data_IF_060123992871
#
_entry.id   IF_060123992871
#
_cell.length_a   1.000
_cell.length_b   1.000
_cell.length_c   1.000
_cell.angle_alpha   90.00
_cell.angle_beta   90.00
_cell.angle_gamma   90.00
#
_symmetry.space_group_name_H-M   'P 1'
#
loop_
_entity.id
_entity.type
_entity.pdbx_description
1 polymer ?
#
# COMPACT_ATOMS: atom_id res chain seq x y z
N UNK A 1 25.45 -10.44 -11.12
CA UNK A 1 24.65 -9.34 -11.66
C UNK A 1 26.02 -8.53 -10.98
N UNK A 2 25.43 -6.96 -11.79
CA UNK A 2 25.76 -5.73 -11.12
C UNK A 2 25.03 -5.09 -10.13
N UNK A 3 23.29 -5.17 -10.11
CA UNK A 3 22.98 -4.99 -9.34
C UNK A 3 22.11 -5.86 -8.13
N UNK A 4 22.05 -5.46 -7.08
CA UNK A 4 21.56 -7.03 -6.48
C UNK A 4 19.99 -7.10 -6.39
N UNK A 5 19.65 -5.67 -6.22
CA UNK A 5 18.12 -5.25 -6.52
C UNK A 5 17.65 -5.41 -8.40
N UNK A 6 16.57 -6.37 -9.04
CA UNK A 6 16.69 -6.66 -10.33
C UNK A 6 15.32 -7.02 -10.03
N UNK A 7 14.12 -5.99 -10.06
CA UNK A 7 12.80 -5.55 -9.66
C UNK A 7 11.83 -5.63 -11.08
N UNK A 8 10.95 -6.44 -11.36
CA UNK A 8 9.48 -5.35 -11.64
C UNK A 8 8.70 -4.96 -10.98
N UNK A 9 7.61 -4.31 -11.03
CA UNK A 9 6.57 -3.99 -10.28
C UNK A 9 5.49 -4.10 -10.59
N UNK A 10 4.37 -5.30 -10.41
CA UNK A 10 2.96 -5.34 -10.60
C UNK A 10 1.53 -4.92 -9.73
N UNK A 11 1.20 -3.42 -10.60
CA UNK A 11 0.02 -3.36 -10.02
C UNK A 11 -1.24 -3.94 -10.00
N UNK A 12 -1.57 -4.79 -9.11
CA UNK A 12 -3.04 -5.27 -8.87
C UNK A 12 -4.26 -4.42 -8.52
N UNK A 13 -4.09 -3.09 -7.66
CA UNK A 13 -5.14 -2.37 -6.98
C UNK A 13 -6.13 -1.88 -8.35
N UNK A 14 -5.08 -1.17 -9.31
CA UNK A 14 -5.79 -0.63 -10.63
C UNK A 14 -6.50 -1.93 -11.28
N UNK A 15 -5.94 -2.87 -11.67
CA UNK A 15 -6.60 -3.83 -12.31
C UNK A 15 -6.19 -5.16 -11.85
N UNK A 16 -7.35 -6.56 -11.60
CA UNK A 16 -7.04 -7.49 -10.65
C UNK A 16 -6.23 -8.83 -12.38
N UNK A 17 -4.72 -9.22 -11.06
CA UNK A 17 -4.52 -10.72 -12.29
C UNK A 17 -5.45 -11.75 -11.35
N UNK A 18 -5.12 -12.42 -12.37
CA UNK A 18 -5.91 -14.27 -11.61
C UNK A 18 -3.63 -14.39 -10.91
N UNK A 19 -4.35 -15.43 -10.30
CA UNK A 19 -3.05 -16.30 -9.47
C UNK A 19 -2.51 -17.08 -10.80
N UNK A 20 -2.66 -17.42 -11.91
CA UNK A 20 -1.79 -17.52 -12.81
C UNK A 20 -1.22 -16.97 -14.03
N UNK A 21 -2.29 -15.59 -14.15
CA UNK A 21 -1.18 -14.64 -14.48
C UNK A 21 -0.17 -14.11 -13.66
N UNK A 22 -0.38 -14.33 -12.59
CA UNK A 22 1.36 -13.91 -11.94
C UNK A 22 2.24 -14.42 -11.83
N UNK A 23 1.53 -16.51 -12.17
CA UNK A 23 2.40 -16.98 -12.16
C UNK A 23 3.34 -17.09 -13.38
N UNK A 24 2.71 -16.77 -14.83
CA UNK A 24 3.21 -16.41 -16.05
C UNK A 24 4.48 -15.46 -15.62
N UNK A 25 4.10 -14.51 -14.99
CA UNK A 25 4.78 -13.27 -14.53
C UNK A 25 6.04 -13.20 -14.46
N UNK A 26 6.30 -14.65 -13.33
CA UNK A 26 7.35 -15.15 -12.29
C UNK A 26 8.01 -15.83 -12.99
N UNK A 27 7.77 -16.77 -13.97
CA UNK A 27 8.11 -17.37 -14.70
C UNK A 27 8.93 -16.89 -16.30
N UNK A 28 8.48 -15.52 -16.65
CA UNK A 28 8.98 -15.02 -17.60
C UNK A 28 10.35 -13.66 -16.92
N UNK A 29 9.97 -13.45 -15.66
CA UNK A 29 11.21 -13.09 -14.71
C UNK A 29 11.86 -13.47 -14.41
N UNK A 30 11.88 -15.14 -13.88
CA UNK A 30 13.16 -15.91 -13.77
C UNK A 30 14.03 -15.90 -15.24
N UNK A 31 13.56 -16.10 -16.56
CA UNK A 31 13.86 -16.10 -17.49
C UNK A 31 15.25 -14.82 -17.54
N UNK A 32 14.75 -13.55 -17.71
CA UNK A 32 15.56 -12.98 -18.13
C UNK A 32 15.94 -12.42 -16.21
N UNK A 33 16.17 -13.23 -15.37
CA UNK A 33 16.98 -13.43 -14.37
C UNK A 33 16.89 -12.07 -13.19
N UNK A 34 15.55 -11.24 -13.08
CA UNK A 34 14.85 -10.82 -12.00
C UNK A 34 14.98 -11.90 -10.90
N UNK A 35 15.13 -11.21 -9.84
CA UNK A 35 14.83 -11.73 -8.66
C UNK A 35 14.14 -10.77 -7.51
N UNK A 36 13.19 -9.55 -7.73
CA UNK A 36 12.07 -9.08 -6.40
C UNK A 36 11.26 -8.66 -7.58
N UNK A 37 9.77 -9.15 -7.16
CA UNK A 37 8.91 -8.60 -7.84
C UNK A 37 8.03 -7.59 -6.20
N UNK A 38 8.25 -6.50 -6.85
CA UNK A 38 7.28 -5.33 -5.87
C UNK A 38 6.27 -5.69 -6.50
N UNK A 39 4.98 -5.96 -5.27
CA UNK A 39 3.75 -5.98 -5.54
C UNK A 39 2.66 -5.20 -4.77
N UNK A 40 2.37 -4.21 -5.63
CA UNK A 40 1.23 -2.94 -5.40
C UNK A 40 -0.11 -3.89 -5.23
N UNK A 41 -0.28 -3.99 -4.03
CA UNK A 41 -1.73 -4.72 -3.79
C UNK A 41 -3.04 -3.92 -3.09
N UNK A 42 -2.66 -2.54 -2.72
CA UNK A 42 -3.29 -1.74 -2.20
C UNK A 42 -3.30 -0.10 -3.00
N UNK A 43 -5.12 0.05 -3.42
CA UNK A 43 -4.77 1.91 -4.04
C UNK A 43 -6.38 2.10 -3.30
N UNK A 44 -6.33 3.22 -4.03
CA UNK A 44 -7.94 3.94 -4.33
C UNK A 44 -8.53 3.57 -5.18
N UNK A 45 -8.77 2.40 -5.72
CA UNK A 45 -9.38 1.74 -6.88
C UNK A 45 -9.43 0.14 -6.36
N UNK A 46 -8.75 -0.29 -5.58
CA UNK A 46 -8.82 -1.37 -5.18
C UNK A 46 -7.57 -2.19 -3.70
N UNK A 47 -8.46 -2.51 -3.28
CA UNK A 47 -8.04 -3.37 -2.05
C UNK A 47 -7.65 -4.74 -2.10
N UNK A 48 -6.54 -5.37 -2.21
CA UNK A 48 -6.31 -6.97 -3.11
C UNK A 48 -5.63 -7.82 -2.03
N UNK A 49 -5.57 -7.41 -0.54
CA UNK A 49 -5.34 -8.41 0.09
C UNK A 49 -5.78 -8.65 1.20
N UNK A 50 -6.10 -10.60 1.57
CA UNK A 50 -6.81 -10.59 2.67
C UNK A 50 -5.94 -10.74 3.93
N UNK A 51 -6.85 -9.87 4.85
CA UNK A 51 -6.28 -9.22 6.11
C UNK A 51 -7.50 -9.61 6.71
N UNK A 52 -7.50 -11.04 7.55
CA UNK A 52 -8.61 -11.70 8.24
C UNK A 52 -9.02 -10.74 9.49
N UNK A 53 -8.69 -10.04 9.93
CA UNK A 53 -8.69 -9.24 11.22
C UNK A 53 -9.91 -7.96 10.55
N UNK A 54 -9.51 -7.91 9.13
CA UNK A 54 -10.29 -6.77 8.76
C UNK A 54 -11.19 -7.38 7.55
N UNK A 55 -11.98 -7.87 7.55
CA UNK A 55 -12.49 -8.86 6.33
C UNK A 55 -13.32 -7.74 5.33
N UNK A 56 -13.83 -6.36 5.80
CA UNK A 56 -14.09 -5.40 4.62
C UNK A 56 -13.16 -4.97 4.16
N UNK A 57 -11.95 -5.27 4.20
CA UNK A 57 -11.28 -4.82 3.11
C UNK A 57 -10.68 -5.18 1.69
N UNK A 58 -11.30 -6.58 1.90
CA UNK A 58 -11.31 -7.59 0.32
C UNK A 58 -12.98 -7.70 0.05
N UNK A 59 -14.37 -7.76 1.20
CA UNK A 59 -15.34 -8.18 0.99
C UNK A 59 -16.14 -6.41 0.36
N UNK A 60 -15.40 -5.11 0.30
CA UNK A 60 -16.08 -4.10 0.05
C UNK A 60 -14.87 -3.45 -0.91
N UNK A 61 -13.59 -3.43 -0.26
CA UNK A 61 -12.61 -2.45 -0.64
C UNK A 61 -11.94 -3.63 -1.53
N UNK A 62 -11.77 -4.84 -2.17
CA UNK A 62 -11.71 -5.24 -3.33
C UNK A 62 -12.55 -5.29 -4.62
N UNK A 63 -13.74 -4.29 -4.61
CA UNK A 63 -15.12 -4.44 -5.43
C UNK A 63 -15.42 -2.82 -5.61
N UNK A 64 -15.09 -2.49 -7.08
CA UNK A 64 -15.96 -1.14 -7.39
C UNK A 64 -16.43 -1.14 -8.67
N UNK A 65 -17.12 -0.10 -9.09
CA UNK A 65 -18.25 -0.37 -10.66
C UNK A 65 -16.79 -0.17 -11.47
N UNK A 66 -16.57 -0.73 -12.51
CA UNK A 66 -15.69 -0.70 -13.98
C UNK A 66 -15.86 0.84 -14.32
N UNK A 67 -14.60 1.95 -14.19
CA UNK A 67 -14.34 2.89 -14.86
C UNK A 67 -15.19 3.15 -16.48
N UNK A 68 -16.13 4.17 -16.20
CA UNK A 68 -17.07 4.54 -17.61
C UNK A 68 -15.93 5.48 -18.09
N UNK A 69 -14.77 5.53 -17.84
CA UNK A 69 -13.92 6.92 -18.02
C UNK A 69 -12.89 5.72 -19.07
N UNK A 70 -12.59 4.41 -18.84
CA UNK A 70 -12.11 3.74 -20.01
C UNK A 70 -12.96 3.01 -21.33
N UNK A 71 -12.45 2.07 -22.22
CA UNK A 71 -12.71 2.17 -23.72
C UNK A 71 -13.60 0.47 -23.23
N UNK A 72 -13.82 0.05 -21.91
CA UNK A 72 -14.19 -0.90 -21.68
C UNK A 72 -15.78 -0.73 -20.45
N UNK A 73 -15.77 0.56 -20.21
CA UNK A 73 -16.03 0.99 -18.74
C UNK A 73 -18.01 0.37 -19.32
N UNK A 74 -18.33 -0.68 -18.30
CA UNK A 74 -19.66 -0.83 -18.48
C UNK A 74 -20.68 -0.59 -16.74
N UNK A 75 -19.82 -0.28 -16.27
CA UNK A 75 -19.82 0.15 -15.04
C UNK A 75 -20.55 -1.58 -13.99
N UNK A 76 -19.98 -2.33 -14.68
CA UNK A 76 -20.24 -3.71 -14.53
C UNK A 76 -19.31 -4.03 -12.94
N UNK A 77 -19.68 -4.71 -11.82
CA UNK A 77 -18.83 -4.71 -10.71
C UNK A 77 -17.45 -5.26 -11.14
N UNK A 78 -16.21 -4.61 -10.78
CA UNK A 78 -15.33 -5.07 -11.30
C UNK A 78 -14.21 -5.13 -9.90
N UNK A 79 -13.45 -6.41 -9.86
CA UNK A 79 -12.68 -6.56 -8.31
C UNK A 79 -11.75 -7.65 -8.72
N UNK A 80 -11.64 -8.06 -7.07
CA UNK A 80 -10.94 -9.63 -7.12
C UNK A 80 -9.95 -9.03 -5.82
N UNK A 81 -9.62 -10.24 -5.37
CA UNK A 81 -8.86 -10.28 -4.32
C UNK A 81 -8.06 -11.40 -4.15
N UNK A 82 -6.90 -11.69 -3.53
CA UNK A 82 -5.73 -12.77 -2.92
C UNK A 82 -6.58 -13.04 -1.76
N UNK A 83 -6.61 -14.29 -1.52
CA UNK A 83 -6.64 -15.35 -0.13
C UNK A 83 -5.36 -15.22 0.08
N UNK A 84 -5.47 -15.63 1.97
CA UNK A 84 -3.84 -15.87 1.95
C UNK A 84 -3.19 -17.12 1.94
N UNK A 85 -3.96 -17.88 1.28
CA UNK A 85 -3.74 -19.30 0.97
C UNK A 85 -3.23 -19.39 -0.56
N UNK A 86 -3.85 -18.14 -1.30
CA UNK A 86 -3.17 -17.69 -2.68
C UNK A 86 -1.87 -16.89 -2.77
N UNK A 87 -1.78 -16.32 -1.93
CA UNK A 87 -0.42 -15.29 -1.54
C UNK A 87 0.21 -16.45 -1.42
N UNK A 88 0.57 -16.90 -0.24
CA UNK A 88 1.50 -18.19 0.62
C UNK A 88 1.70 -19.01 -0.71
N UNK A 89 0.88 -19.89 -1.76
CA UNK A 89 1.30 -20.15 -2.78
C UNK A 89 1.89 -19.70 -3.82
N UNK A 90 1.81 -18.12 -4.07
CA UNK A 90 2.50 -17.15 -5.20
C UNK A 90 3.72 -17.07 -4.44
N UNK A 91 3.88 -16.38 -3.26
CA UNK A 91 4.84 -16.46 -2.50
C UNK A 91 6.25 -17.66 -2.86
N UNK A 92 5.41 -19.20 -2.49
CA UNK A 92 6.20 -20.60 -2.51
C UNK A 92 6.93 -20.30 -3.96
N UNK A 93 5.48 -20.21 -5.02
CA UNK A 93 6.38 -20.21 -6.05
C UNK A 93 7.49 -19.21 -6.88
N UNK A 94 7.51 -17.74 -6.31
CA UNK A 94 8.09 -17.06 -6.58
C UNK A 94 9.71 -17.89 -5.84
N UNK A 95 9.13 -17.83 -4.71
CA UNK A 95 10.69 -18.54 -4.02
C UNK A 95 11.41 -19.51 -4.80
N UNK A 96 10.88 -20.46 -5.41
CA UNK A 96 11.10 -21.53 -6.10
C UNK A 96 12.07 -21.22 -7.23
N UNK A 97 11.48 -20.33 -7.66
CA UNK A 97 12.68 -19.01 -9.49
C UNK A 97 13.67 -18.08 -8.45
N UNK A 98 13.99 -18.20 -7.10
CA UNK A 98 14.54 -17.05 -6.81
C UNK A 98 14.34 -15.68 -6.75
N UNK A 99 12.83 -15.66 -6.48
CA UNK A 99 12.26 -14.14 -6.73
C UNK A 99 11.74 -14.31 -5.31
N UNK A 100 11.93 -13.27 -4.83
CA UNK A 100 11.97 -12.43 -3.63
C UNK A 100 10.24 -11.42 -4.07
N UNK A 101 8.93 -11.39 -2.92
CA UNK A 101 8.08 -10.62 -3.17
C UNK A 101 8.22 -10.13 -1.87
N UNK A 102 8.24 -8.28 -2.74
CA UNK A 102 7.81 -7.47 -1.43
C UNK A 102 6.87 -6.75 -1.88
N UNK A 103 5.41 -7.05 -1.11
CA UNK A 103 4.50 -6.38 -0.78
C UNK A 103 4.23 -5.04 -0.52
N UNK A 104 3.48 -4.04 -1.05
CA UNK A 104 3.01 -2.83 -0.75
C UNK A 104 1.56 -2.62 -0.42
N UNK A 105 1.79 -2.03 0.77
CA UNK A 105 0.59 -1.31 1.54
C UNK A 105 0.54 0.04 1.20
N UNK A 106 -0.01 0.50 0.95
CA UNK A 106 -0.49 2.28 0.92
C UNK A 106 -0.82 2.53 2.00
N UNK A 107 0.29 3.87 2.28
CA UNK A 107 -0.43 4.75 3.07
C UNK A 107 0.57 6.22 3.08
N UNK A 108 0.83 7.23 3.54
CA UNK A 108 -1.38 7.49 4.24
C UNK A 108 -2.02 7.81 2.88
N UNK A 109 -1.88 8.15 2.05
CA UNK A 109 -2.53 8.22 0.41
C UNK A 109 -2.61 6.86 -0.45
N UNK A 110 -3.34 6.88 -0.97
CA UNK A 110 -3.99 6.08 -1.94
C UNK A 110 -4.98 4.95 -1.13
N UNK A 111 -5.68 5.55 0.01
CA UNK A 111 -6.18 4.95 1.37
C UNK A 111 -7.83 4.54 0.83
N UNK A 112 -8.31 5.02 0.06
CA UNK A 112 -10.17 5.24 -0.22
C UNK A 112 -10.70 3.75 -0.12
N UNK A 113 -10.06 2.91 -0.91
CA UNK A 113 -10.58 1.76 -0.63
C UNK A 113 -10.77 0.89 0.54
N UNK A 114 -9.86 1.09 1.72
CA UNK A 114 -9.51 1.12 2.80
C UNK A 114 -10.58 1.85 3.67
N UNK A 115 -10.48 3.11 3.40
CA UNK A 115 -11.30 4.05 3.86
C UNK A 115 -12.96 3.34 3.43
N UNK A 116 -13.57 3.37 2.21
CA UNK A 116 -14.66 2.77 1.86
C UNK A 116 -15.03 1.68 2.86
N UNK A 117 -13.84 0.40 3.00
CA UNK A 117 -14.41 -0.47 3.94
C UNK A 117 -14.16 -0.01 5.21
N UNK A 118 -13.98 1.06 5.48
CA UNK A 118 -13.62 0.99 7.34
C UNK A 118 -13.70 2.69 7.77
N UNK A 119 -14.95 3.55 7.36
CA UNK A 119 -15.19 5.02 7.04
C UNK A 119 -14.10 5.61 8.10
N UNK A 120 -14.27 5.07 9.59
CA UNK A 120 -13.80 5.29 10.69
C UNK A 120 -11.97 5.50 10.43
N UNK A 121 -11.34 4.96 9.49
CA UNK A 121 -10.05 5.49 9.36
C UNK A 121 -9.36 6.18 8.55
N UNK A 122 -10.47 6.83 8.00
CA UNK A 122 -10.48 8.27 7.00
C UNK A 122 -10.92 9.43 7.96
N UNK A 123 -10.55 10.68 7.41
CA UNK A 123 -10.36 11.71 8.32
C UNK A 123 -11.72 12.40 8.99
N UNK A 124 -12.42 11.79 7.82
CA UNK A 124 -14.16 12.46 8.02
C UNK A 124 -15.02 11.26 8.55
N UNK A 125 -14.37 10.43 8.82
CA UNK A 125 -15.36 9.59 8.86
C UNK A 125 -16.55 8.86 7.77
N UNK A 126 -16.32 9.47 6.89
CA UNK A 126 -17.62 9.13 5.24
C UNK A 126 -17.11 8.13 4.84
N UNK A 127 -17.67 7.69 4.54
CA UNK A 127 -17.97 6.41 3.52
C UNK A 127 -17.47 7.08 1.71
N UNK A 128 -16.72 7.15 1.17
CA UNK A 128 -15.89 7.73 0.16
C UNK A 128 -16.71 7.08 -0.58
N UNK A 129 -16.81 5.59 -0.86
CA UNK A 129 -17.03 4.31 -1.80
C UNK A 129 -15.28 4.01 -2.78
N UNK A 130 -15.24 3.02 -2.80
CA UNK A 130 -14.65 2.83 -4.10
C UNK A 130 -14.13 3.59 -4.88
N UNK A 131 -12.96 3.66 -5.00
CA UNK A 131 -12.68 5.02 -6.26
C UNK A 131 -13.32 4.07 -7.89
N UNK A 132 -13.72 4.76 -9.08
CA UNK A 132 -13.98 4.11 -10.23
C UNK A 132 -12.86 4.95 -11.09
N UNK A 133 -12.52 6.06 -10.90
CA UNK A 133 -11.66 7.10 -11.82
C UNK A 133 -10.53 6.76 -11.32
N UNK A 134 -9.44 7.36 -11.95
CA UNK A 134 -8.10 7.49 -12.06
C UNK A 134 -7.30 8.49 -11.51
N UNK A 135 -5.60 8.64 -11.14
CA UNK A 135 -5.48 9.83 -10.43
C UNK A 135 -4.87 9.99 -9.25
N UNK A 136 -4.67 11.33 -8.28
CA UNK A 136 -4.58 11.50 -7.23
C UNK A 136 -5.74 11.94 -6.97
N UNK A 137 -6.25 10.89 -5.48
CA UNK A 137 -7.13 10.98 -4.95
C UNK A 137 -7.15 11.69 -3.43
N UNK A 138 -8.01 12.86 -2.86
CA UNK A 138 -7.67 13.41 -1.46
C UNK A 138 -8.04 12.37 -0.20
N UNK A 139 -7.94 11.43 -0.47
CA UNK A 139 -8.41 10.55 1.31
C UNK A 139 -7.25 9.75 1.05
N UNK A 140 -7.38 10.65 2.61
CA UNK A 140 -6.03 10.18 3.46
C UNK A 140 -6.52 9.17 5.03
N UNK A 141 -5.46 8.17 5.47
CA UNK A 141 -5.57 7.92 7.02
C UNK A 141 -5.85 8.32 7.09
N UNK A 142 -6.66 8.52 8.96
CA UNK A 142 -6.58 9.26 9.78
C UNK A 142 -5.15 9.15 10.99
N UNK A 143 -4.69 9.93 11.76
CA UNK A 143 -3.69 9.93 12.41
C UNK A 143 -3.48 9.91 13.76
N UNK A 144 -4.67 9.45 13.90
CA UNK A 144 -4.91 8.53 15.48
C UNK A 144 -4.57 7.20 16.09
N UNK A 145 -4.64 7.02 17.20
CA UNK A 145 -4.13 5.55 18.15
C UNK A 145 -5.31 4.45 16.95
N UNK A 146 -6.07 4.41 16.59
CA UNK A 146 -6.84 3.55 16.26
C UNK A 146 -6.53 3.21 14.80
N UNK A 147 -6.36 4.23 13.94
CA UNK A 147 -6.10 4.19 12.75
C UNK A 147 -4.09 3.70 12.77
N UNK A 148 -3.22 3.85 13.82
CA UNK A 148 -2.56 3.13 14.03
C UNK A 148 -2.42 1.97 14.59
N UNK A 149 -3.30 1.05 15.24
CA UNK A 149 -3.51 0.24 15.18
C UNK A 149 -3.86 -0.64 14.25
N UNK A 150 -4.65 -0.31 13.66
CA UNK A 150 -5.23 -0.90 12.62
C UNK A 150 -3.84 -0.96 10.99
N UNK A 151 -2.71 -0.26 11.21
CA UNK A 151 -1.65 -0.23 10.60
C UNK A 151 -1.18 -1.43 11.07
N UNK A 152 -0.76 -1.49 12.09
CA UNK A 152 -0.41 -2.62 12.79
C UNK A 152 -0.49 -3.64 12.56
N UNK A 153 -1.97 -4.07 12.79
CA UNK A 153 -2.56 -5.31 12.75
C UNK A 153 -2.82 -5.96 11.00
N UNK A 154 -2.60 -4.92 10.07
CA UNK A 154 -2.55 -5.37 8.59
C UNK A 154 -1.13 -5.12 8.35
N UNK A 155 0.18 -5.08 9.14
CA UNK A 155 1.52 -5.21 8.70
C UNK A 155 1.87 -6.54 9.37
N UNK A 156 0.84 -7.06 10.90
CA UNK A 156 1.04 -8.23 11.07
C UNK A 156 0.85 -9.51 10.75
N UNK A 157 -0.39 -9.30 9.59
CA UNK A 157 -0.70 -10.30 8.56
C UNK A 157 0.78 -10.57 7.59
N UNK A 158 0.78 -9.00 6.77
CA UNK A 158 1.74 -8.60 5.53
C UNK A 158 3.31 -9.61 6.30
N UNK A 159 3.78 -9.51 7.44
CA UNK A 159 4.81 -10.13 7.57
C UNK A 159 4.76 -11.76 7.74
N UNK A 160 3.34 -12.43 8.50
CA UNK A 160 3.17 -13.47 7.85
C UNK A 160 3.35 -13.99 6.80
N UNK A 161 3.20 -13.53 5.95
CA UNK A 161 2.33 -13.83 4.79
C UNK A 161 3.82 -14.03 3.54
N UNK A 162 4.62 -12.75 3.64
CA UNK A 162 5.65 -12.10 2.99
C UNK A 162 6.55 -12.48 3.96
N UNK A 163 7.77 -13.91 3.39
CA UNK A 163 9.05 -13.85 4.09
C UNK A 163 10.27 -12.50 3.50
N UNK A 164 9.85 -11.59 2.95
CA UNK A 164 10.58 -10.69 2.62
C UNK A 164 11.49 -9.94 3.72
N UNK A 165 12.36 -9.12 3.34
CA UNK A 165 13.07 -8.38 4.18
C UNK A 165 12.19 -7.09 4.56
N UNK A 166 11.76 -6.51 2.86
CA UNK A 166 11.56 -5.39 2.78
C UNK A 166 9.76 -5.40 3.03
N UNK A 167 9.01 -4.76 3.32
CA UNK A 167 7.68 -4.33 3.10
C UNK A 167 7.38 -2.80 2.60
N UNK A 168 6.74 -2.57 1.50
CA UNK A 168 6.85 -1.13 0.90
C UNK A 168 5.68 -0.64 1.78
N UNK A 169 5.88 1.06 2.37
CA UNK A 169 4.47 1.25 2.97
C UNK A 169 3.81 2.65 2.04
N UNK A 170 4.27 2.45 0.68
CA UNK A 170 4.16 3.59 -0.35
C UNK A 170 4.35 4.69 0.19
N UNK A 171 3.60 5.81 0.22
CA UNK A 171 3.78 7.08 0.72
C UNK A 171 4.41 8.39 -0.19
N UNK A 172 3.38 7.82 -1.60
CA UNK A 172 2.99 8.70 -2.58
C UNK A 172 2.47 9.55 -2.85
N UNK A 173 2.12 10.43 -3.19
CA UNK A 173 1.15 11.66 -3.27
C UNK A 173 0.01 11.53 -2.73
N UNK A 174 0.60 11.54 -1.47
CA UNK A 174 -1.04 11.98 -0.27
C UNK A 174 -1.00 13.54 -0.37
N UNK A 175 -2.64 14.20 -0.86
CA UNK A 175 -3.30 15.52 -1.02
C UNK A 175 -3.23 15.67 0.56
N UNK A 176 -2.74 16.79 1.13
CA UNK A 176 -2.68 17.02 3.02
C UNK A 176 -4.24 17.92 2.99
N UNK A 177 -5.04 18.10 2.38
CA UNK A 177 -6.18 19.20 2.59
C UNK A 177 -7.04 18.31 3.16
N UNK A 178 -7.22 17.31 3.69
CA UNK A 178 -8.09 16.50 5.04
C UNK A 178 -7.43 17.00 6.10
N UNK A 179 -6.24 16.56 6.12
CA UNK A 179 -5.31 16.57 7.12
C UNK A 179 -5.32 18.34 7.52
N UNK A 180 -5.28 18.91 6.48
CA UNK A 180 -5.35 20.69 7.15
C UNK A 180 -6.62 21.20 7.78
N UNK A 181 -8.17 20.74 6.87
CA UNK A 181 -8.96 20.98 7.35
C UNK A 181 -9.63 20.27 8.71
N UNK A 182 -8.71 19.30 9.15
CA UNK A 182 -9.31 18.46 10.54
C UNK A 182 -9.07 19.12 11.70
N UNK A 183 -9.57 19.92 12.62
CA UNK A 183 -9.56 20.23 13.84
C UNK A 183 -8.48 18.89 14.69
N UNK A 184 -8.89 17.77 15.12
CA UNK A 184 -8.40 16.23 15.48
C UNK A 184 -6.89 16.08 15.06
N UNK A 185 -6.44 16.18 13.98
CA UNK A 185 -5.90 16.15 13.03
C UNK A 185 -4.44 17.25 13.35
N UNK A 186 -5.14 18.35 13.25
CA UNK A 186 -4.14 19.52 13.52
C UNK A 186 -3.77 19.49 15.15
N UNK A 187 -4.45 19.03 16.09
CA UNK A 187 -4.41 19.51 17.62
C UNK A 187 -3.24 17.54 17.88
N UNK A 188 -3.48 17.12 16.83
CA UNK A 188 -2.45 15.50 17.07
C UNK A 188 -0.84 16.18 15.98
N UNK A 189 -0.77 17.03 15.22
CA UNK A 189 0.28 17.62 14.80
C UNK A 189 0.67 18.62 16.05
N UNK A 190 0.13 19.44 16.81
CA UNK A 190 0.79 20.44 17.87
C UNK A 190 1.44 19.59 18.76
N UNK A 191 0.27 18.38 19.21
CA UNK A 191 0.79 17.91 20.50
C UNK A 191 2.04 17.29 19.61
N UNK A 192 1.97 16.52 18.55
CA UNK A 192 3.80 15.97 18.59
C UNK A 192 4.91 16.84 17.94
N UNK A 193 4.53 18.38 18.18
CA UNK A 193 5.58 19.08 17.84
C UNK A 193 6.01 19.15 16.28
N UNK A 194 5.05 18.60 15.47
CA UNK A 194 5.48 18.89 14.10
C UNK A 194 4.95 20.54 13.60
N UNK A 195 5.53 20.80 12.50
CA UNK A 195 6.02 21.86 11.75
C UNK A 195 4.17 21.84 11.27
N UNK A 196 4.23 21.10 10.37
CA UNK A 196 3.67 21.21 9.13
C UNK A 196 3.51 19.48 8.85
N UNK A 197 1.99 19.54 7.23
CA UNK A 197 1.64 17.80 7.16
C UNK A 197 2.23 16.97 6.42
N UNK A 198 3.30 17.73 6.19
CA UNK A 198 4.84 16.97 5.43
C UNK A 198 5.34 16.30 6.64
N UNK A 199 5.90 16.60 7.32
CA UNK A 199 6.41 16.26 8.94
C UNK A 199 5.45 15.29 9.42
N UNK A 200 3.84 15.80 9.82
CA UNK A 200 3.31 14.56 10.12
C UNK A 200 3.16 13.46 8.92
N UNK A 201 3.18 13.63 7.61
CA UNK A 201 3.22 11.95 6.90
C UNK A 201 4.34 11.17 6.81
N UNK A 202 5.63 12.03 7.36
CA UNK A 202 7.31 11.59 7.81
C UNK A 202 6.57 10.69 9.53
N UNK A 203 5.83 11.57 10.07
CA UNK A 203 5.41 10.89 11.29
C UNK A 203 4.75 9.71 11.38
N UNK A 204 4.13 9.88 10.33
CA UNK A 204 2.79 8.63 9.92
C UNK A 204 3.92 7.18 9.58
N UNK A 205 4.46 7.30 8.34
CA UNK A 205 5.47 6.57 8.21
C UNK A 205 6.12 6.25 9.02
N UNK A 206 6.85 6.50 9.68
CA UNK A 206 7.88 6.21 10.70
C UNK A 206 7.28 5.59 11.82
N UNK A 207 6.13 5.63 12.04
CA UNK A 207 5.40 4.61 12.78
C UNK A 207 5.51 3.50 12.26
N UNK A 208 5.44 2.97 11.05
CA UNK A 208 5.25 1.70 10.68
C UNK A 208 6.50 1.46 10.06
N UNK A 209 7.40 2.32 9.96
CA UNK A 209 8.92 1.99 10.22
C UNK A 209 9.49 1.20 11.14
N UNK A 210 9.22 1.71 12.02
CA UNK A 210 9.86 1.65 13.36
C UNK A 210 8.58 0.34 14.14
N UNK A 211 7.86 -0.33 13.67
CA UNK A 211 7.18 -1.16 14.01
C UNK A 211 7.69 -2.39 13.12
N UNK A 212 7.83 -2.32 11.50
CA UNK A 212 8.76 -3.23 10.51
C UNK A 212 9.75 -3.35 11.73
N UNK A 213 10.59 -2.56 11.72
CA UNK A 213 12.40 -2.47 12.39
C UNK A 213 11.93 -3.06 13.61
N UNK A 214 11.35 -3.31 14.89
CA UNK A 214 10.96 -4.38 15.87
C UNK A 214 10.39 -5.65 15.66
N UNK A 215 10.21 -6.01 14.13
CA UNK A 215 9.91 -7.14 13.97
C UNK A 215 11.07 -7.82 13.14
N UNK A 216 12.38 -6.93 12.70
CA UNK A 216 13.62 -7.46 11.90
C UNK A 216 13.17 -7.16 10.90
N UNK A 217 12.56 -6.36 9.99
CA UNK A 217 11.80 -6.23 8.73
C UNK A 217 12.51 -4.77 8.60
N UNK A 218 12.34 -4.03 7.16
CA UNK A 218 12.74 -2.74 6.95
C UNK A 218 11.71 -2.41 5.71
N UNK A 219 11.57 -1.26 6.15
CA UNK A 219 10.80 -0.15 4.66
C UNK A 219 11.25 0.22 3.78
N UNK A 220 10.36 0.26 3.33
CA UNK A 220 10.70 0.97 1.32
C UNK A 220 9.34 1.77 1.72
N UNK A 221 9.98 2.87 0.94
CA UNK A 221 8.83 3.73 0.94
C UNK A 221 9.19 4.33 -0.93
N UNK A 222 7.98 5.11 -1.69
CA UNK A 222 8.29 6.09 -2.43
C UNK A 222 9.26 7.42 -2.00
N UNK A 223 9.75 7.90 -3.26
CA UNK A 223 11.05 9.38 -2.83
C UNK A 223 10.12 10.87 -1.86
N UNK A 224 8.66 10.43 -1.93
CA UNK A 224 8.28 11.75 -1.20
C UNK A 224 8.11 11.15 0.30
N UNK A 225 8.89 10.32 0.50
CA UNK A 225 8.82 9.15 2.59
C UNK A 225 10.32 10.47 2.63
N UNK A 226 11.29 11.34 1.87
CA UNK A 226 12.06 12.09 2.27
C UNK A 226 11.72 13.09 2.73
N UNK A 227 10.60 13.80 2.48
CA UNK A 227 10.21 15.44 2.62
C UNK A 227 10.20 16.12 3.80
N UNK A 228 9.94 15.20 4.87
CA UNK A 228 9.63 15.32 6.18
C UNK A 228 11.03 14.92 7.11
N UNK A 229 11.91 14.17 6.10
CA UNK A 229 13.36 13.77 7.12
C UNK A 229 13.23 12.32 7.07
N UNK A 230 14.38 11.35 6.74
CA UNK A 230 14.67 10.82 6.78
C UNK A 230 14.51 9.53 7.60
N UNK A 231 13.90 8.38 7.48
CA UNK A 231 13.60 7.61 8.94
C UNK A 231 15.57 6.99 8.85
N UNK A 232 16.68 6.47 9.86
CA UNK A 232 17.57 5.81 9.80
C UNK A 232 17.31 4.70 9.03
N UNK A 233 16.04 4.39 9.44
CA UNK A 233 16.28 2.64 8.95
C UNK A 233 15.06 2.53 6.76
N UNK A 234 15.12 3.80 6.54
CA UNK A 234 14.25 3.95 5.28
C UNK A 234 15.13 3.32 4.06
N UNK A 235 14.92 2.61 3.14
CA UNK A 235 15.07 2.39 1.90
C UNK A 235 14.11 3.08 0.89
N UNK A 236 14.31 4.00 0.08
CA UNK A 236 13.74 4.87 -0.93
C UNK A 236 13.67 4.12 -2.14
N UNK A 237 12.54 4.66 -2.75
CA UNK A 237 12.36 4.04 -4.26
C UNK A 237 12.15 5.52 -4.85
N UNK A 238 13.11 5.66 -6.05
CA UNK A 238 13.20 7.12 -6.76
C UNK A 238 12.33 6.69 -7.64
N UNK A 239 11.34 7.48 -8.19
CA UNK A 239 10.82 7.46 -9.09
C UNK A 239 10.80 9.15 -9.81
N UNK A 240 10.48 10.12 -9.25
CA UNK A 240 10.87 11.21 -9.94
C UNK A 240 11.96 11.64 -10.20
N UNK A 241 13.09 10.80 -10.48
CA UNK A 241 14.39 10.59 -10.59
C UNK A 241 15.09 11.65 -10.04
N UNK A 242 16.45 11.81 -10.55
CA UNK A 242 17.53 12.49 -9.53
C UNK A 242 18.03 13.97 -9.44
N UNK A 243 17.14 14.69 -10.61
CA UNK A 243 17.18 15.79 -11.03
C UNK A 243 16.99 17.03 -10.02
#
# INVERSE_FOLDING_TARGET
PRLSWRGAMLDSARHFQTPDAIRALLDAMAALKLNTLHWHLTDDQGWRLEIRRYPRLTAVGGWRRSPVSGPRGDGAPYGGFYSQAEVRAIVAYAAARHITIVPEIEMPGHARAAIAAYPELGVTGRDPGVATDYGVLPWLYNVDDHTMQFVRDVLDEVMELFPSTFIHLGGDEAIKDQWRASPAVQARLHALGLRDEEQLESWFIEQGGRYLAAHGRRMIGWDEILRGGLPPSASVMSWHGVD
#
